data_IF_523937362490
#
_entry.id   IF_523937362490
#
_cell.length_a   1.000
_cell.length_b   1.000
_cell.length_c   1.000
_cell.angle_alpha   90.00
_cell.angle_beta   90.00
_cell.angle_gamma   90.00
#
_symmetry.space_group_name_H-M   'P 1'
#
loop_
_entity.id
_entity.type
_entity.pdbx_description
1 polymer ?
2 polymer ?
#
loop_
_entity_poly.entity_id
_entity_poly.type
_entity_poly.pdbx_seq_one_letter_code
_entity_poly.pdbx_strand_id
2 'polyribonucleotide' 'GGCAGAUCUGAGCCUGGGAGCUCUCUGCC' ?
#
# COMPACT_ATOMS: atom_id res chain seq x y z
N UNK A 1 -2.95 7.80 0.02
CA UNK A 1 -2.58 6.99 -1.14
C UNK A 1 -2.47 5.51 -0.78
N UNK A 2 -2.73 4.64 -1.77
CA UNK A 2 -2.66 3.20 -1.56
C UNK A 2 -1.65 2.54 -2.49
N UNK A 3 -0.93 1.55 -1.97
CA UNK A 3 0.09 0.88 -2.75
C UNK A 3 0.21 -0.58 -2.35
N UNK A 4 0.50 -1.42 -3.34
CA UNK A 4 0.66 -2.84 -3.08
C UNK A 4 2.09 -3.26 -3.34
N UNK A 5 2.55 -4.27 -2.60
CA UNK A 5 3.92 -4.76 -2.73
C UNK A 5 3.91 -6.26 -2.95
N UNK A 6 3.80 -6.67 -4.20
CA UNK A 6 3.77 -8.09 -4.58
C UNK A 6 3.64 -8.99 -3.36
N UNK A 7 2.56 -8.81 -2.63
CA UNK A 7 2.32 -9.61 -1.43
C UNK A 7 1.81 -8.75 -0.29
N UNK A 8 2.56 -7.68 0.02
CA UNK A 8 2.18 -6.78 1.10
C UNK A 8 1.39 -5.58 0.55
N UNK A 9 0.11 -5.49 0.93
CA UNK A 9 -0.75 -4.39 0.47
C UNK A 9 -0.63 -3.23 1.46
N UNK A 10 -0.01 -2.13 1.03
CA UNK A 10 0.21 -1.01 1.93
C UNK A 10 -0.46 0.26 1.43
N UNK A 11 -0.23 1.35 2.16
CA UNK A 11 -0.79 2.63 1.79
C UNK A 11 -0.07 3.76 2.49
N UNK A 12 -0.12 4.93 1.88
CA UNK A 12 0.51 6.10 2.47
C UNK A 12 -0.55 7.17 2.75
N UNK A 13 -1.07 7.23 3.97
CA UNK A 13 -2.13 8.21 4.32
C UNK A 13 -3.28 8.25 3.29
N UNK A 14 -3.29 9.19 2.35
CA UNK A 14 -4.39 9.28 1.33
C UNK A 14 -4.11 8.44 0.08
#
# INVERSE_FOLDING_TARGET
XVRTRKGRRIXIPP
#
